data_IF_255375840790
#
_entry.id   IF_255375840790
#
_cell.length_a   1.000
_cell.length_b   1.000
_cell.length_c   1.000
_cell.angle_alpha   90.00
_cell.angle_beta   90.00
_cell.angle_gamma   90.00
#
_symmetry.space_group_name_H-M   'P 1'
#
loop_
_entity.id
_entity.type
_entity.pdbx_description
1 polymer ?
#
# COMPACT_ATOMS: atom_id res chain seq x y z
N UNK A 1 -53.28 25.53 14.88
CA UNK A 1 -53.07 23.85 14.31
C UNK A 1 -51.35 23.78 14.29
N UNK A 2 -51.22 23.43 15.12
CA UNK A 2 -48.69 22.85 14.88
C UNK A 2 -48.67 22.45 13.67
N UNK A 3 -48.53 22.31 12.55
CA UNK A 3 -47.72 21.21 11.72
C UNK A 3 -46.51 21.10 12.33
N UNK A 4 -46.77 19.50 12.68
CA UNK A 4 -45.31 18.80 13.13
C UNK A 4 -44.76 18.37 11.24
N UNK A 5 -43.68 19.18 11.15
CA UNK A 5 -42.77 18.78 9.66
C UNK A 5 -41.86 17.29 9.94
N UNK A 6 -42.52 16.05 9.58
CA UNK A 6 -41.79 14.76 9.56
C UNK A 6 -40.85 15.26 8.57
N UNK A 7 -39.14 14.54 9.05
CA UNK A 7 -38.17 14.66 8.21
C UNK A 7 -37.97 13.05 8.77
N UNK A 8 -37.22 12.59 7.41
CA UNK A 8 -36.59 11.46 7.49
C UNK A 8 -35.42 11.71 7.27
N UNK A 9 -34.59 10.99 7.76
CA UNK A 9 -33.01 11.08 7.45
C UNK A 9 -32.48 10.02 6.89
N UNK A 10 -31.98 9.75 6.09
CA UNK A 10 -31.49 8.66 5.14
C UNK A 10 -29.90 8.40 5.83
N UNK A 11 -29.31 7.27 5.33
CA UNK A 11 -28.04 6.87 5.83
C UNK A 11 -27.42 6.36 4.50
N UNK A 12 -26.79 7.74 3.95
CA UNK A 12 -26.05 7.42 2.57
C UNK A 12 -24.41 6.69 2.83
N UNK A 13 -24.09 5.47 2.46
CA UNK A 13 -23.10 5.21 2.12
C UNK A 13 -22.12 5.82 0.88
N UNK A 14 -21.36 6.16 0.85
CA UNK A 14 -20.42 6.22 -0.64
C UNK A 14 -19.83 5.04 -0.96
N UNK A 15 -19.40 5.02 -2.43
CA UNK A 15 -19.03 3.70 -3.37
C UNK A 15 -17.43 3.64 -2.50
N UNK A 16 -17.30 2.46 -2.01
CA UNK A 16 -15.71 2.52 -1.78
C UNK A 16 -14.82 2.65 -2.99
N UNK A 17 -13.52 3.45 -2.74
CA UNK A 17 -12.57 3.57 -3.33
C UNK A 17 -11.52 3.76 -2.95
N UNK A 18 -10.06 4.04 -3.64
CA UNK A 18 -8.91 3.91 -3.31
C UNK A 18 -8.40 5.41 -2.99
N UNK A 19 -8.43 6.01 -1.84
CA UNK A 19 -7.97 7.28 -1.40
C UNK A 19 -6.75 7.52 -1.16
N UNK A 20 -5.64 6.99 -1.70
CA UNK A 20 -4.37 6.80 -2.02
C UNK A 20 -4.04 7.47 -3.75
N UNK A 21 -5.56 6.59 -5.03
CA UNK A 21 -5.59 6.99 -5.97
C UNK A 21 -5.48 8.38 -6.41
N UNK A 22 -4.39 8.65 -7.55
CA UNK A 22 -3.98 10.03 -7.66
C UNK A 22 -3.43 11.10 -6.60
N UNK A 23 -3.62 10.64 -5.51
CA UNK A 23 -2.59 11.06 -4.16
C UNK A 23 -1.26 11.70 -4.43
N UNK A 24 -0.77 12.32 -3.87
CA UNK A 24 0.65 12.84 -3.63
C UNK A 24 1.43 12.13 -2.14
N UNK A 25 2.25 10.84 -1.88
CA UNK A 25 2.24 10.19 -0.92
C UNK A 25 3.56 10.87 -0.68
N UNK A 26 4.02 11.31 0.97
CA UNK A 26 5.28 11.69 1.22
C UNK A 26 5.79 10.58 2.24
N UNK A 27 6.98 10.52 1.93
CA UNK A 27 7.90 9.40 2.87
C UNK A 27 9.03 10.56 3.84
N UNK A 28 9.12 10.09 4.90
CA UNK A 28 10.22 10.80 5.61
C UNK A 28 11.86 10.13 5.29
N UNK A 29 12.02 9.34 4.73
CA UNK A 29 13.02 8.30 4.26
C UNK A 29 12.53 7.91 2.92
N UNK A 30 13.55 7.70 1.44
CA UNK A 30 13.27 6.92 0.39
C UNK A 30 15.16 6.27 0.24
N UNK A 31 15.46 5.39 -0.26
CA UNK A 31 16.54 4.68 -0.56
C UNK A 31 17.17 4.91 -1.83
N UNK A 32 18.44 5.31 -1.85
CA UNK A 32 18.92 6.23 -2.35
C UNK A 32 18.90 7.34 -2.38
N UNK A 33 18.71 8.21 -1.30
CA UNK A 33 18.53 9.30 -1.44
C UNK A 33 19.74 9.92 -0.78
N UNK A 34 20.45 10.36 -1.47
CA UNK A 34 22.12 11.14 -0.86
C UNK A 34 23.36 10.07 -0.90
N UNK A 35 23.13 9.29 -2.11
CA UNK A 35 23.74 8.41 -2.32
C UNK A 35 24.39 8.30 -3.66
N UNK A 36 25.63 8.52 -3.94
CA UNK A 36 25.66 8.31 -5.69
C UNK A 36 25.94 6.95 -6.33
N UNK A 37 25.63 5.99 -5.68
CA UNK A 37 25.72 4.59 -6.05
C UNK A 37 24.34 3.82 -5.63
N UNK A 38 24.17 2.68 -6.27
CA UNK A 38 22.77 1.72 -5.66
C UNK A 38 22.77 1.76 -4.64
N UNK A 39 22.23 1.64 -3.68
CA UNK A 39 21.67 0.85 -2.31
C UNK A 39 21.62 -0.60 -2.30
N UNK A 40 22.33 -1.72 -2.19
CA UNK A 40 21.60 -3.05 -1.96
C UNK A 40 20.84 -3.14 -0.15
N UNK A 41 19.94 -4.04 -0.82
CA UNK A 41 19.18 -4.32 -0.48
C UNK A 41 18.46 -6.37 -0.17
N UNK A 42 18.34 -6.49 0.78
CA UNK A 42 17.91 -7.95 1.13
C UNK A 42 17.01 -8.16 1.20
N UNK A 43 16.28 -9.22 0.11
CA UNK A 43 14.63 -9.45 0.31
C UNK A 43 14.30 -11.38 0.97
N UNK A 44 14.05 -11.15 1.79
CA UNK A 44 14.05 -12.43 2.87
C UNK A 44 12.55 -13.03 2.23
N UNK A 45 12.60 -13.99 1.71
CA UNK A 45 11.41 -15.05 1.03
C UNK A 45 11.15 -16.63 2.08
N UNK A 46 10.13 -17.01 1.96
CA UNK A 46 9.37 -17.69 2.12
C UNK A 46 9.91 -19.06 1.40
N UNK A 47 10.03 -20.34 2.01
CA UNK A 47 10.56 -21.75 0.65
C UNK A 47 9.58 -21.53 -0.08
N UNK A 48 8.42 -21.06 -0.49
CA UNK A 48 7.61 -20.82 -1.92
C UNK A 48 8.07 -19.61 -2.32
N UNK A 49 8.96 -19.00 -2.83
CA UNK A 49 9.24 -17.65 -3.10
C UNK A 49 9.06 -18.00 -4.54
N UNK A 50 8.37 -16.98 -5.20
CA UNK A 50 7.79 -17.25 -6.65
C UNK A 50 9.06 -16.55 -7.49
N UNK A 51 9.71 -17.23 -8.86
CA UNK A 51 10.59 -17.37 -8.96
C UNK A 51 10.72 -16.01 -10.09
N UNK A 52 10.78 -15.05 -10.09
CA UNK A 52 10.93 -13.78 -10.58
C UNK A 52 12.53 -14.07 -11.13
N UNK A 53 12.86 -14.06 -12.48
CA UNK A 53 13.93 -14.24 -12.93
C UNK A 53 15.10 -12.98 -12.95
N UNK A 54 14.50 -12.23 -12.64
CA UNK A 54 15.16 -10.85 -12.62
C UNK A 54 15.75 -10.11 -11.28
N UNK A 55 15.72 -11.10 -10.42
CA UNK A 55 16.67 -10.77 -8.76
C UNK A 55 17.66 -11.78 -8.56
N UNK A 56 18.64 -11.14 -7.86
CA UNK A 56 19.31 -12.50 -7.91
C UNK A 56 19.36 -12.92 -6.27
N UNK A 57 18.74 -13.48 -6.21
CA UNK A 57 17.81 -14.36 -4.79
C UNK A 57 18.41 -15.78 -4.30
N UNK A 58 18.98 -15.33 -3.23
CA UNK A 58 19.71 -16.22 -2.57
C UNK A 58 18.75 -16.92 -1.59
N UNK A 59 18.24 -18.17 -2.02
CA UNK A 59 16.89 -19.12 -1.78
C UNK A 59 17.68 -19.84 -0.17
N UNK A 60 16.76 -19.70 0.36
CA UNK A 60 17.37 -19.99 1.98
C UNK A 60 16.74 -21.92 1.87
N UNK A 61 17.31 -22.35 2.66
CA UNK A 61 17.20 -23.78 3.04
C UNK A 61 16.09 -24.25 3.27
N UNK A 62 14.55 -25.17 2.61
CA UNK A 62 13.55 -25.53 2.94
C UNK A 62 13.62 -26.61 4.07
N UNK A 63 13.05 -26.24 5.42
CA UNK A 63 13.11 -27.30 6.34
C UNK A 63 11.81 -28.57 5.96
#
# INVERSE_FOLDING_TARGET
WLTISYVSGEVLTPPYFNLADGRKITATATCGEGTPEPELYCKLVGANADRDVNINLIQGQVS
#
